data_IF_682715506984
#
_entry.id   IF_682715506984
#
_cell.length_a   1.000
_cell.length_b   1.000
_cell.length_c   1.000
_cell.angle_alpha   90.00
_cell.angle_beta   90.00
_cell.angle_gamma   90.00
#
_symmetry.space_group_name_H-M   'P 1'
#
loop_
_entity.id
_entity.type
_entity.pdbx_description
1 polymer ?
#
# COMPACT_ATOMS: atom_id res chain seq x y z
N UNK A 1 12.43 20.24 79.88
CA UNK A 1 11.30 20.88 79.14
C UNK A 1 10.90 20.28 77.86
N UNK A 2 10.48 19.45 77.44
CA UNK A 2 8.85 18.52 77.92
C UNK A 2 8.35 19.22 76.95
N UNK A 3 7.24 18.30 76.17
CA UNK A 3 6.06 18.07 75.85
C UNK A 3 6.42 18.60 74.15
N UNK A 4 5.39 17.94 73.31
CA UNK A 4 4.23 16.78 73.13
C UNK A 4 2.96 16.89 72.28
N UNK A 5 3.21 16.25 71.19
CA UNK A 5 1.29 15.80 70.76
C UNK A 5 1.24 16.58 69.42
N UNK A 6 0.55 16.02 68.16
CA UNK A 6 -0.18 14.74 68.41
C UNK A 6 -0.46 14.46 66.82
N UNK A 7 -0.73 13.22 66.92
CA UNK A 7 -1.39 12.34 65.76
C UNK A 7 -3.00 12.79 65.14
N UNK A 8 -3.12 12.72 64.63
CA UNK A 8 -4.69 12.79 63.77
C UNK A 8 -5.12 11.63 63.06
N UNK A 9 -5.88 10.40 62.94
CA UNK A 9 -5.99 9.29 62.63
C UNK A 9 -7.57 10.19 61.31
N UNK A 10 -7.39 8.97 60.02
CA UNK A 10 -8.61 9.31 59.13
C UNK A 10 -10.07 9.22 59.68
N UNK A 11 -10.63 9.70 59.08
CA UNK A 11 -12.25 8.94 59.32
C UNK A 11 -12.42 7.94 57.59
N UNK A 12 -12.82 6.73 58.04
CA UNK A 12 -13.60 5.84 56.86
C UNK A 12 -15.16 5.92 57.07
N UNK A 13 -16.34 6.36 56.68
CA UNK A 13 -17.05 6.15 56.54
C UNK A 13 -18.17 5.24 55.60
N UNK A 14 -19.42 5.22 55.66
CA UNK A 14 -19.67 3.91 55.52
C UNK A 14 -20.65 3.26 54.17
N UNK A 15 -20.76 1.83 53.42
CA UNK A 15 -21.50 1.55 52.72
C UNK A 15 -22.93 2.25 52.73
N UNK A 16 -23.72 2.65 51.69
CA UNK A 16 -25.08 1.98 52.20
C UNK A 16 -25.61 1.59 50.94
N UNK A 17 -25.94 0.49 51.10
CA UNK A 17 -27.50 -0.52 50.59
C UNK A 17 -28.49 0.59 49.93
N UNK A 18 -28.74 0.20 48.61
CA UNK A 18 -30.11 0.72 47.96
C UNK A 18 -30.60 -0.96 46.83
N UNK A 19 -31.52 -1.03 46.69
CA UNK A 19 -32.48 -1.98 46.58
C UNK A 19 -32.39 -2.81 45.42
N UNK A 20 -32.42 -4.26 45.59
CA UNK A 20 -32.78 -5.19 44.75
C UNK A 20 -33.66 -5.29 44.10
N UNK A 21 -33.95 -5.22 42.06
CA UNK A 21 -34.58 -5.51 41.11
C UNK A 21 -34.47 -7.05 40.92
N UNK A 22 -35.88 -7.53 40.59
CA UNK A 22 -36.03 -8.94 40.50
C UNK A 22 -35.34 -9.27 39.16
N UNK A 23 -35.16 -10.40 38.67
CA UNK A 23 -35.08 -11.04 37.27
C UNK A 23 -36.31 -11.35 36.25
N UNK A 24 -35.91 -11.18 35.23
CA UNK A 24 -36.95 -11.67 34.14
C UNK A 24 -35.76 -12.52 33.01
N UNK A 25 -36.58 -13.65 33.25
CA UNK A 25 -35.87 -14.80 31.77
C UNK A 25 -35.38 -13.97 30.46
N UNK A 26 -34.86 -14.67 29.75
CA UNK A 26 -35.11 -14.63 28.78
C UNK A 26 -35.60 -16.01 28.04
N UNK A 27 -36.94 -15.40 27.02
CA UNK A 27 -37.50 -17.29 26.73
C UNK A 27 -36.83 -17.77 25.58
N UNK A 28 -36.73 -19.25 25.39
CA UNK A 28 -36.17 -19.85 24.80
C UNK A 28 -37.15 -20.20 23.47
N UNK A 29 -35.96 -19.75 22.44
CA UNK A 29 -36.09 -19.48 20.63
C UNK A 29 -35.88 -21.09 20.13
N UNK A 30 -36.24 -21.82 19.41
CA UNK A 30 -36.62 -23.21 19.64
C UNK A 30 -35.33 -23.68 18.64
N UNK A 31 -34.80 -24.34 18.77
CA UNK A 31 -34.19 -25.69 17.83
C UNK A 31 -34.64 -26.22 16.40
N UNK A 32 -34.39 -25.68 15.30
CA UNK A 32 -34.94 -26.80 13.95
C UNK A 32 -33.76 -27.26 13.22
N UNK A 33 -33.76 -28.66 13.67
CA UNK A 33 -32.36 -29.72 12.89
C UNK A 33 -32.46 -29.61 11.24
N UNK A 34 -31.15 -29.67 11.06
CA UNK A 34 -31.15 -29.96 9.46
C UNK A 34 -31.62 -31.30 9.49
N UNK A 35 -32.06 -31.48 8.15
CA UNK A 35 -32.24 -33.14 7.60
C UNK A 35 -32.23 -32.67 6.14
N UNK A 36 -30.75 -33.56 4.93
CA UNK A 36 -30.50 -33.04 3.86
C UNK A 36 -31.78 -33.83 2.84
N UNK A 37 -31.48 -33.30 1.74
CA UNK A 37 -31.58 -34.26 0.35
C UNK A 37 -31.00 -33.72 -0.65
N UNK A 38 -30.91 -34.96 -1.04
CA UNK A 38 -29.87 -35.13 -2.86
C UNK A 38 -30.10 -34.22 -3.82
N UNK A 39 -28.43 -34.26 -4.21
CA UNK A 39 -28.42 -33.44 -5.45
C UNK A 39 -29.81 -33.69 -6.47
N UNK A 40 -30.20 -32.92 -7.48
CA UNK A 40 -30.36 -33.54 -8.90
C UNK A 40 -29.95 -32.46 -9.80
N UNK A 41 -28.89 -32.61 -10.92
CA UNK A 41 -28.18 -32.02 -11.77
C UNK A 41 -29.02 -31.18 -12.61
N UNK A 42 -29.17 -30.17 -12.85
CA UNK A 42 -29.75 -29.59 -14.26
C UNK A 42 -28.84 -28.79 -15.21
N UNK A 43 -27.77 -29.85 -16.06
CA UNK A 43 -27.28 -28.71 -17.08
C UNK A 43 -27.86 -27.72 -17.98
N UNK A 44 -27.16 -26.38 -17.10
CA UNK A 44 -27.76 -25.18 -18.51
C UNK A 44 -25.96 -24.89 -19.13
N UNK A 45 -25.92 -24.79 -20.55
CA UNK A 45 -25.02 -24.90 -21.54
C UNK A 45 -24.29 -23.10 -20.98
N UNK A 46 -22.99 -23.07 -21.39
CA UNK A 46 -22.07 -22.03 -21.22
C UNK A 46 -22.57 -21.67 -22.47
N UNK A 47 -23.38 -20.50 -22.48
CA UNK A 47 -23.47 -19.71 -24.17
C UNK A 47 -22.60 -18.62 -23.99
N UNK A 48 -21.87 -18.16 -23.99
CA UNK A 48 -20.88 -17.02 -24.52
C UNK A 48 -21.45 -15.81 -24.20
N UNK A 49 -20.83 -14.78 -23.55
CA UNK A 49 -20.87 -13.54 -23.13
C UNK A 49 -20.46 -12.67 -24.29
N UNK A 50 -20.98 -12.14 -24.96
CA UNK A 50 -20.30 -10.87 -25.69
C UNK A 50 -20.07 -9.48 -25.30
N UNK A 51 -19.17 -8.54 -25.90
CA UNK A 51 -18.44 -7.51 -25.20
C UNK A 51 -19.83 -6.58 -25.14
N UNK A 52 -20.04 -5.55 -23.78
CA UNK A 52 -20.91 -4.61 -23.75
C UNK A 52 -20.51 -3.59 -24.65
N UNK A 53 -21.32 -3.01 -26.00
CA UNK A 53 -21.05 -1.85 -26.59
C UNK A 53 -22.31 -1.09 -26.13
N UNK A 54 -21.26 0.31 -25.19
CA UNK A 54 -21.89 1.32 -24.95
C UNK A 54 -21.87 2.19 -26.34
N UNK A 55 -22.60 2.42 -27.13
CA UNK A 55 -22.48 3.31 -27.85
C UNK A 55 -23.12 4.94 -27.30
N UNK A 56 -21.93 5.91 -26.64
CA UNK A 56 -22.69 7.09 -26.71
C UNK A 56 -21.83 7.75 -27.91
N UNK A 57 -22.82 8.69 -28.84
CA UNK A 57 -22.56 9.09 -30.29
C UNK A 57 -21.93 10.54 -29.50
N UNK A 58 -20.55 10.64 -30.72
CA UNK A 58 -19.98 12.56 -29.83
C UNK A 58 -18.93 12.20 -31.63
N UNK A 59 -19.74 13.12 -31.78
CA UNK A 59 -19.08 13.20 -33.16
C UNK A 59 -17.60 14.12 -33.26
N UNK A 60 -16.34 13.66 -32.90
CA UNK A 60 -14.98 14.26 -33.30
C UNK A 60 -14.46 13.82 -34.84
N UNK A 61 -13.61 15.23 -34.89
CA UNK A 61 -13.63 15.58 -36.36
C UNK A 61 -12.22 14.13 -36.73
N UNK A 62 -12.61 14.27 -38.06
CA UNK A 62 -11.39 13.20 -38.25
C UNK A 62 -9.79 13.51 -37.81
N UNK A 63 -9.24 12.42 -37.75
CA UNK A 63 -7.89 12.24 -37.29
C UNK A 63 -6.95 13.22 -36.82
N UNK A 64 -7.09 13.79 -35.79
CA UNK A 64 -6.10 14.13 -35.30
C UNK A 64 -5.38 13.09 -34.48
N UNK A 65 -4.31 12.26 -34.62
CA UNK A 65 -3.45 12.07 -33.30
C UNK A 65 -3.48 12.87 -32.32
N UNK A 66 -3.62 12.15 -31.00
CA UNK A 66 -3.64 12.77 -29.51
C UNK A 66 -1.69 12.74 -29.60
N UNK A 67 -1.66 14.07 -29.78
CA UNK A 67 0.33 14.49 -29.49
C UNK A 67 0.59 14.58 -28.07
N UNK A 68 1.81 14.11 -27.69
CA UNK A 68 2.03 14.34 -26.02
C UNK A 68 1.45 15.63 -25.84
N UNK A 69 2.13 16.50 -26.26
CA UNK A 69 1.92 18.23 -26.19
C UNK A 69 0.46 18.28 -25.51
N UNK A 70 -0.64 17.85 -26.28
CA UNK A 70 -2.29 18.13 -26.12
C UNK A 70 -2.76 17.45 -25.14
N UNK A 71 -1.84 16.13 -24.77
CA UNK A 71 -2.41 15.21 -23.22
C UNK A 71 -2.02 16.10 -22.22
N UNK A 72 -0.44 16.67 -22.20
CA UNK A 72 0.05 16.96 -21.08
C UNK A 72 -0.75 18.23 -20.42
N UNK A 73 -1.12 18.62 -21.89
CA UNK A 73 -1.91 20.40 -21.84
C UNK A 73 -3.14 20.18 -20.84
N UNK A 74 -4.01 19.19 -20.85
CA UNK A 74 -4.85 18.25 -20.18
C UNK A 74 -4.99 18.32 -19.04
N UNK A 75 -3.70 17.69 -18.70
CA UNK A 75 -3.57 17.28 -17.45
C UNK A 75 -3.49 18.60 -16.24
N UNK A 76 -2.97 20.30 -16.42
CA UNK A 76 -3.24 21.62 -15.62
C UNK A 76 -4.32 21.78 -16.53
N UNK A 77 -5.58 21.21 -16.55
CA UNK A 77 -6.90 22.55 -16.87
C UNK A 77 -7.71 22.63 -15.37
N UNK A 78 -7.94 23.28 -15.20
CA UNK A 78 -8.81 24.35 -14.21
C UNK A 78 -9.87 23.30 -14.21
N UNK A 79 -10.57 22.61 -15.19
CA UNK A 79 -11.82 21.76 -14.95
C UNK A 79 -11.36 20.60 -14.72
N UNK A 80 -12.01 20.11 -13.70
CA UNK A 80 -11.50 18.46 -13.29
C UNK A 80 -11.83 17.69 -13.91
N UNK A 81 -13.24 17.74 -14.76
CA UNK A 81 -13.89 17.07 -15.59
C UNK A 81 -12.86 17.17 -17.28
N UNK A 82 -12.57 17.73 -17.05
CA UNK A 82 -11.08 17.74 -18.29
C UNK A 82 -10.08 16.99 -17.84
N UNK A 83 -9.64 17.27 -16.53
CA UNK A 83 -8.25 16.27 -16.44
C UNK A 83 -8.34 14.89 -16.05
N UNK A 84 -9.71 14.86 -15.65
CA UNK A 84 -9.90 13.02 -15.44
C UNK A 84 -10.35 12.43 -16.52
N UNK A 85 -10.88 13.54 -17.36
CA UNK A 85 -10.58 12.88 -19.25
C UNK A 85 -8.90 12.99 -19.64
N UNK A 86 -8.13 14.08 -19.25
CA UNK A 86 -6.85 14.09 -19.66
C UNK A 86 -5.85 12.74 -19.49
N UNK A 87 -6.08 12.26 -17.95
CA UNK A 87 -5.49 11.04 -17.18
C UNK A 87 -5.63 9.55 -17.92
N UNK A 88 -7.06 9.80 -18.43
CA UNK A 88 -7.51 8.22 -19.04
C UNK A 88 -6.76 8.29 -20.43
N UNK A 89 -6.95 9.71 -21.26
CA UNK A 89 -6.38 9.39 -22.33
C UNK A 89 -4.71 9.81 -22.84
N UNK A 90 -4.16 10.07 -21.68
CA UNK A 90 -3.27 9.76 -21.93
C UNK A 90 -2.18 8.85 -21.01
N UNK A 91 -3.39 7.91 -20.21
CA UNK A 91 -2.79 6.14 -19.52
C UNK A 91 -2.80 5.52 -21.29
N UNK A 92 -4.33 5.73 -21.94
CA UNK A 92 -4.35 4.99 -23.24
C UNK A 92 -3.39 5.37 -24.03
N UNK A 93 -2.54 6.57 -24.48
CA UNK A 93 -1.88 6.61 -25.29
C UNK A 93 -0.03 6.24 -24.75
N UNK A 94 0.15 6.18 -23.91
CA UNK A 94 0.98 5.50 -22.67
C UNK A 94 1.24 3.76 -23.17
N UNK A 95 -0.04 3.13 -23.42
CA UNK A 95 0.28 1.81 -23.46
C UNK A 95 0.46 1.19 -24.80
N UNK A 96 0.80 2.22 -25.51
CA UNK A 96 0.98 2.21 -27.13
C UNK A 96 2.54 3.21 -27.37
N UNK A 97 3.07 4.60 -26.56
CA UNK A 97 3.48 4.83 -27.02
C UNK A 97 4.66 5.55 -25.96
N UNK A 98 6.03 5.45 -26.13
CA UNK A 98 7.12 6.03 -25.12
C UNK A 98 6.94 7.87 -24.89
N UNK A 99 7.24 7.84 -23.93
CA UNK A 99 7.85 9.58 -23.53
C UNK A 99 9.62 9.94 -24.36
N UNK A 100 9.43 10.70 -25.80
CA UNK A 100 10.74 10.09 -26.18
C UNK A 100 11.36 11.83 -26.48
N UNK A 101 10.89 12.66 -25.65
CA UNK A 101 11.65 14.04 -25.14
C UNK A 101 11.92 14.23 -23.75
N UNK A 102 13.06 15.23 -23.58
CA UNK A 102 13.22 15.57 -21.91
C UNK A 102 12.11 16.50 -21.56
N UNK A 103 11.82 17.86 -22.16
CA UNK A 103 11.10 18.58 -21.96
C UNK A 103 9.49 17.75 -21.31
N UNK A 104 8.89 17.02 -22.29
CA UNK A 104 8.07 16.08 -22.32
C UNK A 104 7.83 15.37 -20.93
N UNK A 105 8.96 14.45 -20.61
CA UNK A 105 9.12 13.94 -19.23
C UNK A 105 9.51 15.02 -17.74
N UNK A 106 10.03 15.81 -17.95
CA UNK A 106 9.63 17.03 -17.51
C UNK A 106 8.45 17.46 -16.72
N UNK A 107 7.65 17.84 -17.85
CA UNK A 107 6.20 18.31 -17.92
C UNK A 107 5.63 17.25 -17.51
N UNK A 108 4.89 16.11 -17.65
CA UNK A 108 4.74 14.75 -17.20
C UNK A 108 5.44 14.51 -15.17
N UNK A 109 6.06 14.76 -15.50
CA UNK A 109 6.81 14.81 -13.58
C UNK A 109 6.31 15.67 -13.14
N UNK A 110 6.17 16.59 -13.43
CA UNK A 110 5.44 17.75 -12.73
C UNK A 110 3.98 17.78 -12.50
N UNK A 111 3.49 17.40 -13.53
CA UNK A 111 2.08 17.41 -13.30
C UNK A 111 1.73 16.11 -12.49
N UNK A 112 2.55 15.22 -12.60
CA UNK A 112 2.16 14.29 -11.44
C UNK A 112 1.98 15.01 -10.08
N UNK A 113 3.33 15.06 -9.70
CA UNK A 113 3.80 15.97 -8.46
C UNK A 113 2.92 16.76 -7.65
N UNK A 114 2.03 17.63 -9.39
CA UNK A 114 1.04 18.36 -8.74
C UNK A 114 -0.58 17.50 -8.42
N UNK A 115 -1.00 16.90 -9.55
CA UNK A 115 -2.20 15.80 -9.50
C UNK A 115 -2.48 15.16 -8.26
N UNK A 116 -1.14 14.98 -7.57
CA UNK A 116 -0.88 13.52 -6.55
C UNK A 116 -1.60 14.53 -5.11
N UNK A 117 -1.18 15.90 -4.94
CA UNK A 117 -1.70 16.73 -4.36
C UNK A 117 -3.24 17.01 -3.67
N UNK A 118 -4.06 16.52 -5.21
CA UNK A 118 -5.76 16.15 -5.38
C UNK A 118 -5.79 15.16 -4.40
N UNK A 119 -7.46 15.68 -4.34
CA UNK A 119 -8.17 14.57 -2.91
C UNK A 119 -9.57 14.16 -4.32
N UNK A 120 -9.06 14.08 -5.93
CA UNK A 120 -9.86 12.96 -6.60
C UNK A 120 -9.31 11.69 -6.69
N UNK A 121 -9.41 10.79 -6.13
CA UNK A 121 -8.88 9.27 -6.47
C UNK A 121 -9.14 9.34 -8.12
N UNK A 122 -9.70 9.22 -8.81
CA UNK A 122 -9.61 9.08 -10.31
C UNK A 122 -8.29 9.51 -11.27
N UNK A 123 -8.00 11.03 -10.51
CA UNK A 123 -6.94 12.08 -10.73
C UNK A 123 -5.64 11.44 -10.65
N UNK A 124 -5.58 11.16 -9.19
CA UNK A 124 -4.33 10.64 -8.54
C UNK A 124 -4.23 9.15 -8.65
N UNK A 125 -5.38 8.43 -9.06
CA UNK A 125 -4.92 6.66 -9.71
C UNK A 125 -4.40 6.87 -10.82
N UNK A 126 -5.12 7.86 -11.90
CA UNK A 126 -4.74 8.29 -13.33
C UNK A 126 -3.26 8.54 -13.60
N UNK A 127 -2.74 9.53 -12.94
CA UNK A 127 -1.38 10.35 -12.82
C UNK A 127 -0.37 9.08 -12.25
N UNK A 128 -0.87 8.28 -10.91
CA UNK A 128 0.37 6.76 -10.89
C UNK A 128 0.32 6.38 -11.81
N UNK A 129 -0.90 6.01 -12.67
CA UNK A 129 -0.27 4.72 -14.00
C UNK A 129 0.26 5.46 -15.03
N UNK A 130 -0.36 6.25 -15.32
CA UNK A 130 0.44 7.41 -16.40
C UNK A 130 2.23 7.78 -15.99
N UNK A 131 2.12 7.98 -15.15
CA UNK A 131 3.80 7.98 -14.23
C UNK A 131 4.46 6.42 -14.62
N UNK A 132 3.76 5.25 -13.76
CA UNK A 132 4.22 4.18 -14.10
C UNK A 132 4.79 3.69 -15.58
N UNK A 133 3.66 3.82 -16.38
CA UNK A 133 4.00 3.79 -17.79
C UNK A 133 4.77 4.27 -18.64
N UNK A 134 5.20 5.99 -18.26
CA UNK A 134 5.89 6.56 -18.53
C UNK A 134 7.60 5.98 -18.34
N UNK A 135 7.72 5.86 -17.17
CA UNK A 135 8.82 5.12 -16.45
C UNK A 135 9.20 3.89 -17.34
N UNK A 136 8.62 3.62 -16.70
CA UNK A 136 8.52 1.56 -17.84
C UNK A 136 9.08 1.84 -19.40
N UNK A 137 8.17 2.66 -20.12
CA UNK A 137 8.91 2.84 -21.90
C UNK A 137 10.37 3.85 -21.68
N UNK A 138 10.34 4.62 -20.81
CA UNK A 138 11.45 5.71 -21.07
C UNK A 138 12.16 5.83 -20.00
N UNK A 139 13.06 4.92 -18.87
CA UNK A 139 12.86 5.31 -17.37
C UNK A 139 14.48 5.97 -17.55
N UNK A 140 15.39 5.94 -18.78
CA UNK A 140 16.34 7.41 -18.30
C UNK A 140 15.95 8.45 -18.59
N UNK A 141 14.75 9.10 -18.68
CA UNK A 141 14.53 10.00 -18.84
C UNK A 141 13.94 10.63 -17.23
N UNK A 142 13.40 9.96 -17.10
CA UNK A 142 12.60 10.09 -15.38
C UNK A 142 14.05 10.08 -14.38
N UNK A 143 14.63 9.69 -14.54
CA UNK A 143 15.68 9.01 -13.16
C UNK A 143 16.07 11.15 -12.31
N UNK A 144 15.99 11.91 -13.23
CA UNK A 144 16.56 13.19 -12.33
C UNK A 144 15.18 13.76 -11.83
N UNK A 145 13.63 13.51 -12.51
CA UNK A 145 12.59 14.21 -12.41
C UNK A 145 11.40 13.19 -10.97
N UNK A 146 12.54 11.68 -10.62
CA UNK A 146 11.46 10.66 -9.55
C UNK A 146 11.80 12.00 -8.11
N UNK A 147 12.55 12.83 -7.67
CA UNK A 147 12.52 13.51 -6.15
C UNK A 147 11.14 14.58 -6.88
N UNK A 148 10.72 15.18 -7.93
CA UNK A 148 9.54 16.19 -7.80
C UNK A 148 8.28 15.24 -7.35
N UNK A 149 8.31 14.27 -7.24
CA UNK A 149 7.30 13.33 -7.07
C UNK A 149 6.97 12.39 -6.19
N UNK A 150 7.90 11.58 -5.87
CA UNK A 150 7.71 10.99 -4.65
C UNK A 150 7.55 11.06 -3.81
N UNK A 151 7.75 12.28 -2.87
CA UNK A 151 6.55 12.39 -1.87
C UNK A 151 5.41 12.85 -1.88
N UNK A 152 4.92 12.32 -3.00
CA UNK A 152 3.32 12.80 -3.29
C UNK A 152 3.06 11.07 -3.34
N UNK A 153 3.78 10.15 -3.88
CA UNK A 153 3.74 8.68 -4.06
C UNK A 153 3.88 8.32 -2.83
N UNK A 154 4.35 8.85 -1.76
CA UNK A 154 4.74 7.75 -0.45
C UNK A 154 3.24 8.51 0.33
N UNK A 155 2.58 9.92 -0.21
CA UNK A 155 1.41 10.21 0.85
C UNK A 155 0.25 9.38 0.25
N UNK A 156 0.19 8.82 -1.34
CA UNK A 156 -0.70 8.25 -2.23
C UNK A 156 -0.94 7.15 -1.30
N UNK A 157 0.53 6.37 -1.09
CA UNK A 157 0.05 4.78 -0.13
C UNK A 157 -0.78 5.21 0.61
N UNK A 158 -1.09 5.75 1.46
CA UNK A 158 -2.04 6.35 2.62
C UNK A 158 -3.52 6.50 2.00
N UNK A 159 -4.16 6.45 0.95
CA UNK A 159 -5.29 6.95 0.31
C UNK A 159 -6.40 6.10 1.04
N UNK A 160 -7.18 6.52 1.05
CA UNK A 160 -8.62 5.51 1.04
C UNK A 160 -9.10 4.58 0.23
N UNK A 161 -8.57 4.90 -1.14
CA UNK A 161 -9.13 4.31 -1.98
C UNK A 161 -7.78 3.11 -2.31
N UNK A 162 -8.49 1.71 -2.46
CA UNK A 162 -7.73 0.49 -2.65
C UNK A 162 -6.44 1.00 -4.06
N UNK A 163 -7.34 1.11 -5.24
CA UNK A 163 -6.81 1.65 -6.58
C UNK A 163 -5.89 2.64 -6.20
N UNK A 164 -5.99 3.87 -5.42
CA UNK A 164 -4.52 4.32 -5.64
C UNK A 164 -3.59 4.10 -4.86
N UNK A 165 -3.85 3.50 -4.11
CA UNK A 165 -3.02 2.43 -3.22
C UNK A 165 -2.00 1.98 -4.06
N UNK A 166 -2.73 0.61 -4.75
CA UNK A 166 -1.64 0.14 -5.70
C UNK A 166 -0.98 0.68 -6.72
N UNK A 167 -1.85 2.02 -7.33
CA UNK A 167 -1.06 2.74 -8.08
C UNK A 167 0.12 3.03 -7.68
N UNK A 168 0.26 3.36 -6.34
CA UNK A 168 1.26 4.09 -6.02
C UNK A 168 2.56 2.66 -5.26
N UNK A 169 2.11 1.48 -4.82
CA UNK A 169 2.94 0.45 -5.17
C UNK A 169 3.48 0.17 -6.33
N UNK A 170 2.59 -0.12 -7.15
CA UNK A 170 3.08 -0.27 -8.56
C UNK A 170 4.15 0.95 -9.05
N UNK A 171 4.10 1.73 -9.06
CA UNK A 171 5.08 3.06 -9.39
C UNK A 171 6.53 2.20 -8.39
N UNK A 172 6.28 2.62 -7.10
CA UNK A 172 7.63 2.33 -6.48
C UNK A 172 8.39 0.82 -6.95
N UNK A 173 7.91 -0.28 -7.42
CA UNK A 173 8.50 -1.15 -7.78
C UNK A 173 8.72 -1.00 -8.59
N UNK A 174 7.88 -0.30 -9.71
CA UNK A 174 8.47 -0.33 -11.15
C UNK A 174 10.21 0.73 -11.27
N UNK A 175 10.21 1.69 -10.15
CA UNK A 175 10.77 3.03 -9.93
C UNK A 175 12.78 2.09 -9.81
N UNK A 176 12.12 0.64 -8.44
CA UNK A 176 13.16 -0.01 -8.37
C UNK A 176 13.58 -0.74 -9.19
N UNK A 177 13.01 -2.01 -10.00
CA UNK A 177 13.11 -2.85 -10.72
C UNK A 177 14.00 -2.08 -12.14
N UNK A 178 13.42 -1.02 -12.89
CA UNK A 178 14.43 -0.37 -13.83
C UNK A 178 15.27 0.94 -13.36
N UNK A 179 15.76 0.70 -12.06
CA UNK A 179 17.00 1.07 -11.37
C UNK A 179 16.57 2.74 -11.92
N UNK A 180 15.34 3.32 -11.82
CA UNK A 180 15.26 4.69 -12.00
C UNK A 180 15.69 5.15 -10.69
N UNK A 181 15.40 4.92 -9.66
CA UNK A 181 15.40 5.50 -8.28
C UNK A 181 16.44 4.74 -7.37
N UNK A 182 17.14 5.10 -6.95
CA UNK A 182 17.90 4.28 -5.77
C UNK A 182 17.52 3.64 -4.84
N UNK A 183 17.26 2.06 -3.93
CA UNK A 183 16.72 2.00 -3.58
C UNK A 183 16.70 2.42 -1.33
N UNK A 184 17.93 3.33 -1.38
CA UNK A 184 17.94 4.07 -0.51
C UNK A 184 17.10 4.78 -0.02
N UNK A 185 16.50 5.54 -1.44
CA UNK A 185 15.65 6.35 -1.19
C UNK A 185 14.01 6.35 -0.86
N UNK A 186 13.62 4.80 -1.36
CA UNK A 186 12.19 4.08 -1.31
C UNK A 186 12.56 3.84 0.32
N UNK A 187 13.76 2.92 0.56
CA UNK A 187 13.49 2.15 1.90
C UNK A 187 14.74 2.19 2.61
N UNK A 188 15.56 3.34 2.02
CA UNK A 188 16.60 3.76 3.30
C UNK A 188 16.20 3.85 4.82
N UNK A 189 16.83 4.00 5.67
CA UNK A 189 16.62 4.66 7.20
C UNK A 189 16.19 5.97 7.03
N UNK A 190 16.06 7.12 6.31
CA UNK A 190 15.47 8.26 5.91
C UNK A 190 14.37 8.36 4.91
N UNK A 191 14.00 7.39 4.45
CA UNK A 191 12.49 7.68 3.56
C UNK A 191 11.69 7.86 4.64
N UNK A 192 10.88 8.82 4.21
CA UNK A 192 10.01 9.03 4.48
C UNK A 192 8.53 8.29 5.10
N UNK A 193 8.31 7.07 4.47
CA UNK A 193 7.14 5.96 4.72
C UNK A 193 7.31 5.81 5.79
N UNK A 194 8.98 5.29 6.12
CA UNK A 194 8.84 4.70 7.59
C UNK A 194 8.18 5.13 8.88
N UNK A 195 8.45 6.31 9.00
CA UNK A 195 8.02 7.42 10.15
C UNK A 195 6.59 8.10 9.72
N UNK A 196 5.91 7.49 8.80
CA UNK A 196 4.29 8.26 8.29
C UNK A 196 3.17 8.22 9.61
N UNK A 197 3.07 9.97 9.78
CA UNK A 197 2.27 9.70 10.94
C UNK A 197 0.67 9.15 10.38
N UNK A 198 0.01 8.92 8.97
CA UNK A 198 -0.51 8.32 8.93
C UNK A 198 -0.38 6.35 8.28
N UNK A 199 -0.99 5.80 9.57
CA UNK A 199 -0.35 4.71 9.34
C UNK A 199 -0.60 3.53 8.02
N UNK A 200 -1.65 3.77 7.11
CA UNK A 200 -1.82 2.81 5.96
C UNK A 200 -0.23 3.21 5.11
N UNK A 201 0.09 4.58 5.39
CA UNK A 201 1.50 4.85 4.48
C UNK A 201 2.49 3.77 5.02
N UNK A 202 2.32 3.45 5.95
CA UNK A 202 3.85 2.49 6.72
C UNK A 202 3.42 0.98 6.33
N UNK A 203 2.21 0.82 6.69
CA UNK A 203 1.51 -0.55 6.44
C UNK A 203 1.70 -0.63 4.71
N UNK A 204 1.71 0.31 4.21
CA UNK A 204 1.62 -0.11 2.47
C UNK A 204 3.11 0.06 1.79
N UNK A 205 3.76 0.92 2.61
CA UNK A 205 5.47 0.79 2.31
C UNK A 205 5.95 -0.65 2.30
N UNK A 206 5.61 -1.28 3.58
CA UNK A 206 5.73 -2.52 4.23
C UNK A 206 5.38 -3.55 2.98
N UNK A 207 4.16 -3.36 2.30
CA UNK A 207 3.69 -4.30 1.47
C UNK A 207 4.21 -4.12 0.35
N UNK A 208 4.91 -2.96 -0.10
CA UNK A 208 5.84 -2.66 -1.22
C UNK A 208 7.09 -3.09 -0.90
N UNK A 209 7.37 -3.36 0.29
CA UNK A 209 8.78 -4.09 0.21
C UNK A 209 8.67 -5.62 0.35
N UNK A 210 7.64 -6.08 0.65
CA UNK A 210 7.36 -7.88 0.45
C UNK A 210 7.06 -8.00 -1.05
N UNK A 211 6.48 -7.14 -1.97
CA UNK A 211 6.47 -7.12 -3.40
C UNK A 211 8.22 -6.82 -4.04
N UNK A 212 8.40 -5.87 -3.46
CA UNK A 212 10.18 -5.49 -3.76
C UNK A 212 10.94 -7.20 -3.68
N UNK A 213 11.00 -7.51 -2.51
CA UNK A 213 11.45 -8.83 -2.14
C UNK A 213 10.93 -10.15 -3.06
N UNK A 214 9.96 -10.19 -3.36
CA UNK A 214 9.37 -10.99 -4.08
C UNK A 214 9.65 -10.97 -5.63
N UNK A 215 10.27 -9.99 -5.74
CA UNK A 215 10.16 -9.64 -7.78
C UNK A 215 11.62 -10.69 -8.10
N UNK A 216 11.20 -11.06 -9.15
CA UNK A 216 12.78 -11.29 -10.31
C UNK A 216 13.30 -10.49 -10.86
N UNK A 217 12.76 -8.87 -11.09
CA UNK A 217 13.77 -7.92 -11.52
C UNK A 217 14.68 -7.51 -10.92
N UNK A 218 14.90 -8.03 -9.41
CA UNK A 218 15.53 -6.92 -8.46
C UNK A 218 16.20 -7.94 -7.90
N UNK A 219 17.39 -8.27 -8.18
CA UNK A 219 19.11 -9.11 -7.55
C UNK A 219 19.10 -8.72 -5.90
N UNK A 220 20.44 -9.49 -5.20
CA UNK A 220 20.18 -9.44 -4.14
C UNK A 220 21.35 -7.81 -4.15
N UNK A 221 22.18 -7.45 -5.15
CA UNK A 221 22.94 -6.02 -4.98
C UNK A 221 22.02 -5.01 -5.70
N UNK A 222 20.87 -5.25 -5.84
CA UNK A 222 19.71 -3.92 -6.48
C UNK A 222 18.77 -3.91 -5.59
N UNK A 223 18.52 -4.78 -4.14
CA UNK A 223 17.48 -4.75 -2.80
C UNK A 223 18.50 -5.34 -1.92
N UNK A 224 18.96 -4.97 -1.37
CA UNK A 224 19.67 -6.03 -0.18
C UNK A 224 18.97 -6.22 1.18
N UNK A 225 18.45 -6.92 0.94
CA UNK A 225 17.89 -7.53 2.62
C UNK A 225 18.42 -6.74 3.21
N UNK A 226 19.91 -6.85 3.61
CA UNK A 226 20.99 -6.87 4.94
C UNK A 226 20.63 -5.28 5.35
N UNK A 227 20.10 -4.26 4.46
CA UNK A 227 19.99 -2.76 4.29
C UNK A 227 18.79 -2.52 4.71
N UNK A 228 17.76 -3.36 4.26
CA UNK A 228 16.11 -2.70 4.25
C UNK A 228 15.62 -3.46 5.63
N UNK A 229 16.21 -4.71 6.11
CA UNK A 229 15.24 -5.58 7.25
C UNK A 229 15.71 -4.83 8.56
N UNK A 230 16.31 -4.19 8.65
CA UNK A 230 16.41 -3.13 10.10
C UNK A 230 15.37 -2.28 10.08
N UNK A 231 15.03 -1.81 9.02
CA UNK A 231 13.74 -0.85 9.29
C UNK A 231 12.21 -1.50 9.09
N UNK A 232 12.04 -2.77 8.40
CA UNK A 232 11.04 -3.80 8.57
C UNK A 232 11.44 -4.27 9.81
N UNK A 233 12.37 -4.48 10.56
CA UNK A 233 12.12 -5.01 11.82
C UNK A 233 11.44 -4.31 12.88
N UNK A 234 11.79 -2.74 12.55
CA UNK A 234 11.57 -1.64 13.61
C UNK A 234 9.59 -1.13 13.51
N UNK A 235 9.19 -1.81 12.55
CA UNK A 235 8.04 -1.72 12.26
C UNK A 235 7.02 -2.83 13.12
N UNK A 236 8.05 -4.27 13.08
CA UNK A 236 6.99 -5.21 14.64
C UNK A 236 6.45 -4.21 15.62
N UNK A 237 7.46 -3.77 16.07
CA UNK A 237 6.71 -2.51 17.11
C UNK A 237 5.89 -0.93 17.13
N UNK A 238 5.18 -1.44 15.44
CA UNK A 238 4.39 -0.29 15.66
C UNK A 238 3.11 -0.68 15.95
N UNK A 239 2.56 0.64 16.48
CA UNK A 239 0.94 0.60 17.70
C UNK A 239 -0.23 0.12 16.42
N UNK A 240 -0.54 -0.25 15.44
CA UNK A 240 -1.20 -0.57 14.61
C UNK A 240 -0.71 -2.19 13.95
N UNK A 241 -1.59 -3.01 14.51
CA UNK A 241 -1.72 -4.43 13.99
C UNK A 241 -1.48 -4.73 12.37
N UNK A 242 -2.02 -3.67 11.79
CA UNK A 242 -2.17 -4.06 10.73
C UNK A 242 -0.70 -3.52 10.04
N UNK A 243 0.22 -2.32 10.57
CA UNK A 243 1.71 -2.70 10.07
C UNK A 243 2.85 -3.20 10.91
N UNK A 244 1.70 -4.08 11.99
CA UNK A 244 2.87 -5.30 12.29
C UNK A 244 2.54 -6.39 11.42
N UNK A 245 1.55 -6.57 10.78
CA UNK A 245 1.07 -7.55 9.91
C UNK A 245 1.82 -7.66 8.69
N UNK A 246 2.11 -6.62 8.27
CA UNK A 246 2.71 -6.23 7.33
C UNK A 246 4.20 -6.21 7.41
N UNK A 247 4.59 -5.70 8.26
CA UNK A 247 6.23 -5.84 8.91
C UNK A 247 6.53 -7.85 8.85
N UNK A 248 5.60 -8.68 9.12
CA UNK A 248 5.52 -9.98 9.52
C UNK A 248 5.94 -10.70 7.36
N UNK A 249 4.37 -9.70 7.03
CA UNK A 249 5.12 -10.57 5.85
C UNK A 249 5.57 -9.91 5.09
N UNK A 250 6.19 -8.76 4.83
CA UNK A 250 7.94 -8.16 4.54
C UNK A 250 8.83 -9.06 4.72
N UNK A 251 9.03 -9.62 6.18
CA UNK A 251 10.14 -10.65 6.41
C UNK A 251 10.08 -11.72 5.60
N UNK A 252 8.92 -12.22 5.09
CA UNK A 252 8.61 -13.24 4.82
C UNK A 252 9.06 -13.60 3.01
N UNK A 253 8.63 -12.55 2.45
CA UNK A 253 9.31 -11.64 1.33
C UNK A 253 10.95 -11.63 0.97
N UNK A 254 11.57 -10.84 2.10
CA UNK A 254 12.90 -10.58 2.47
C UNK A 254 13.32 -12.23 2.96
N UNK A 255 12.85 -13.40 3.35
CA UNK A 255 13.37 -14.40 3.35
C UNK A 255 13.50 -15.60 2.32
N UNK A 256 12.34 -15.02 1.39
CA UNK A 256 12.40 -15.69 -0.46
C UNK A 256 13.36 -15.20 -0.97
N UNK A 257 14.45 -14.30 -0.98
CA UNK A 257 15.57 -13.73 -1.10
C UNK A 257 16.66 -13.91 -0.60
N UNK A 258 16.82 -13.77 0.33
CA UNK A 258 17.95 -14.07 1.55
C UNK A 258 18.11 -15.72 1.94
N UNK A 259 16.79 -16.56 1.36
CA UNK A 259 17.43 -18.55 2.06
C UNK A 259 17.83 -18.25 2.88
N UNK A 260 18.21 -19.49 3.28
CA UNK A 260 18.72 -20.37 5.17
C UNK A 260 19.39 -18.63 5.59
N UNK A 261 19.87 -17.82 4.89
CA UNK A 261 20.80 -16.57 5.66
C UNK A 261 20.07 -15.50 6.16
N UNK A 262 18.43 -15.79 6.54
CA UNK A 262 17.41 -15.29 7.00
C UNK A 262 17.90 -15.29 8.42
N UNK A 263 17.24 -16.18 9.15
CA UNK A 263 17.93 -16.52 10.13
C UNK A 263 18.99 -16.40 11.03
N UNK A 264 20.52 -16.14 10.24
CA UNK A 264 21.26 -15.49 10.80
C UNK A 264 21.38 -13.94 10.74
N UNK A 265 20.46 -13.70 10.04
CA UNK A 265 20.39 -12.00 9.96
C UNK A 265 19.06 -11.52 10.96
N UNK A 266 18.79 -11.91 10.91
CA UNK A 266 17.59 -12.08 12.10
C UNK A 266 17.91 -12.27 13.61
N UNK A 267 18.60 -13.15 13.73
CA UNK A 267 19.36 -13.38 15.03
C UNK A 267 20.62 -12.25 15.59
N UNK A 268 20.32 -11.26 14.83
CA UNK A 268 21.77 -10.10 14.84
C UNK A 268 20.89 -8.96 15.69
N UNK A 269 18.90 -9.18 15.33
CA UNK A 269 18.65 -8.19 15.96
C UNK A 269 17.95 -9.02 17.09
N UNK A 270 17.90 -7.73 18.02
CA UNK A 270 16.94 -7.83 18.86
C UNK A 270 15.24 -7.95 18.76
N UNK A 271 14.84 -9.15 18.59
CA UNK A 271 13.30 -9.28 18.60
C UNK A 271 12.59 -9.92 19.93
N UNK A 272 11.35 -10.05 20.07
CA UNK A 272 10.63 -10.29 20.87
C UNK A 272 10.17 -11.37 21.31
N UNK A 273 10.99 -12.52 22.14
CA UNK A 273 10.63 -13.94 22.02
C UNK A 273 8.83 -14.50 21.29
N UNK A 274 7.99 -13.85 21.62
CA UNK A 274 6.97 -14.19 20.82
C UNK A 274 7.24 -13.78 19.69
N UNK A 275 7.15 -12.44 19.27
CA UNK A 275 7.02 -12.21 17.63
C UNK A 275 8.41 -13.06 16.74
N UNK A 276 9.47 -13.50 17.59
CA UNK A 276 10.13 -14.01 16.76
C UNK A 276 9.82 -15.19 16.50
N UNK A 277 9.32 -16.25 17.66
CA UNK A 277 8.74 -17.54 17.03
C UNK A 277 7.34 -17.88 16.45
N UNK A 278 6.95 -15.88 15.91
CA UNK A 278 5.61 -16.44 15.22
C UNK A 278 6.55 -16.33 13.65
N UNK A 279 7.18 -15.24 13.44
CA UNK A 279 7.87 -15.08 12.05
C UNK A 279 8.70 -16.79 11.85
N UNK A 280 9.29 -17.20 13.11
CA UNK A 280 10.28 -18.69 12.52
C UNK A 280 9.13 -19.73 12.10
N UNK A 281 7.78 -19.67 12.65
CA UNK A 281 6.66 -20.68 12.68
C UNK A 281 6.54 -20.38 11.21
N UNK A 282 5.96 -18.99 10.80
CA UNK A 282 5.39 -18.55 9.20
C UNK A 282 6.50 -19.35 8.07
N UNK A 283 8.25 -19.25 8.95
CA UNK A 283 9.44 -19.36 7.95
C UNK A 283 8.90 -21.11 7.50
N UNK A 284 9.20 -21.76 7.91
CA UNK A 284 9.09 -23.10 8.19
C UNK A 284 7.85 -23.56 7.47
N UNK A 285 6.70 -23.01 8.02
CA UNK A 285 4.98 -23.12 7.03
C UNK A 285 5.46 -22.24 5.73
N UNK A 286 6.08 -21.84 5.13
CA UNK A 286 6.42 -21.60 4.02
C UNK A 286 7.50 -22.20 3.46
N UNK A 287 8.17 -23.12 3.91
CA UNK A 287 9.33 -23.78 3.55
C UNK A 287 10.61 -22.87 2.79
N UNK A 288 10.66 -21.30 3.56
CA UNK A 288 11.44 -20.52 3.41
C UNK A 288 12.60 -20.61 4.75
N UNK A 289 13.73 -21.57 4.50
CA UNK A 289 14.77 -21.42 6.06
C UNK A 289 14.80 -22.57 5.93
N UNK A 290 14.67 -24.20 5.03
CA UNK A 290 15.34 -25.12 4.75
C UNK A 290 16.63 -24.94 4.74
#
# INVERSE_FOLDING_TARGET
AERARSEATRPTFPRRRGPVRATKQPTRGASAGARGRNKRARRRDTRSRPPRVSHLSGHTDAGQVATMDGLLAGLTSPQMKSRMTAVDDLQDYLERNEVTDRDDAHVLADAVATLLKENNAKVCGGALTCACLAVQGSPDLFRQHVPLFLPGVFDRLGDLKGPVREGARNLLVSLLELRVTPPADVFGKASAGWRHKNWRVREELLRTCERAFASDALSESDLSVKATLPQVLNALEDREPGVREAATSAILGAASRAGPAIHGMLARHTIRPGQLREIQARLADANLGA
#
